data_IF_874883586937
#
_entry.id   IF_874883586937
#
_cell.length_a   1.000
_cell.length_b   1.000
_cell.length_c   1.000
_cell.angle_alpha   90.00
_cell.angle_beta   90.00
_cell.angle_gamma   90.00
#
_symmetry.space_group_name_H-M   'P 1'
#
loop_
_entity.id
_entity.type
_entity.pdbx_description
1 polymer ?
#
# COMPACT_ATOMS: atom_id res chain seq x y z
N UNK A 1 1.51 20.22 23.34
CA UNK A 1 2.52 19.37 23.81
C UNK A 1 3.73 18.47 23.41
N UNK A 2 4.75 18.42 24.12
CA UNK A 2 6.21 17.92 23.42
C UNK A 2 6.28 16.46 22.85
N UNK A 3 7.29 15.90 22.02
CA UNK A 3 7.07 14.85 21.88
C UNK A 3 7.79 13.79 23.13
N UNK A 4 8.10 14.06 24.47
CA UNK A 4 8.62 14.10 25.40
C UNK A 4 7.30 13.13 26.01
N UNK A 5 6.37 13.27 25.93
CA UNK A 5 4.84 13.03 26.94
C UNK A 5 4.33 11.70 26.17
N UNK A 6 5.27 11.24 24.98
CA UNK A 6 4.10 10.08 24.83
C UNK A 6 4.62 8.88 25.66
N UNK A 7 3.54 8.00 25.61
CA UNK A 7 3.70 6.59 26.16
C UNK A 7 5.07 6.10 25.83
N UNK A 8 5.88 5.33 26.55
CA UNK A 8 7.00 4.43 25.31
C UNK A 8 6.50 3.38 24.72
N UNK A 9 5.06 3.03 24.72
CA UNK A 9 4.55 2.06 23.01
C UNK A 9 4.41 3.07 22.43
N UNK A 10 4.37 4.18 22.31
CA UNK A 10 4.16 5.35 21.14
C UNK A 10 5.30 6.37 20.67
N UNK A 11 6.45 5.80 21.12
CA UNK A 11 7.58 6.33 20.91
C UNK A 11 7.82 5.86 18.81
N UNK A 12 8.00 6.72 18.10
CA UNK A 12 8.20 5.89 16.66
C UNK A 12 9.48 4.93 16.47
N UNK A 13 9.53 4.27 16.15
CA UNK A 13 10.85 3.44 15.83
C UNK A 13 11.26 4.29 15.33
N UNK A 14 12.90 3.86 15.10
CA UNK A 14 13.37 4.78 14.14
C UNK A 14 13.31 4.45 13.06
N UNK A 15 13.45 5.31 11.76
CA UNK A 15 13.36 4.88 10.69
C UNK A 15 14.30 3.72 9.86
N UNK A 16 15.36 3.60 10.64
CA UNK A 16 16.35 2.75 10.63
C UNK A 16 15.27 0.79 10.85
N UNK A 17 14.74 1.15 11.36
CA UNK A 17 13.99 -0.61 12.02
C UNK A 17 13.23 -0.44 11.16
N UNK A 18 12.26 0.02 10.84
CA UNK A 18 11.26 -0.39 9.13
C UNK A 18 12.13 -0.46 7.96
N UNK A 19 13.33 -0.43 8.15
CA UNK A 19 14.62 -0.47 6.80
C UNK A 19 14.58 -1.96 6.70
N UNK A 20 14.89 -2.72 7.41
CA UNK A 20 15.37 -3.93 8.29
C UNK A 20 14.48 -4.88 7.53
N UNK A 21 13.24 -4.95 7.72
CA UNK A 21 12.13 -5.76 7.07
C UNK A 21 11.53 -5.37 5.61
N UNK A 22 12.18 -4.56 4.90
CA UNK A 22 12.10 -4.11 3.78
C UNK A 22 12.37 -5.38 2.93
N UNK A 23 13.70 -5.97 2.25
CA UNK A 23 14.41 -6.73 1.45
C UNK A 23 13.29 -7.95 1.50
N UNK A 24 12.49 -8.52 2.42
CA UNK A 24 11.43 -9.38 2.58
C UNK A 24 9.95 -8.82 3.13
N UNK A 25 9.19 -9.86 2.05
CA UNK A 25 7.43 -9.15 2.53
C UNK A 25 6.18 -10.07 1.53
N UNK A 26 5.52 -9.38 2.08
CA UNK A 26 3.85 -9.96 1.32
C UNK A 26 3.86 -8.15 0.56
N UNK A 27 2.90 -8.41 -0.97
CA UNK A 27 2.18 -7.58 -1.93
C UNK A 27 1.33 -8.37 -2.16
N UNK A 28 0.12 -7.50 -1.86
CA UNK A 28 -1.26 -7.55 -2.90
C UNK A 28 -0.99 -7.12 -4.12
N UNK A 29 -1.29 -8.52 -5.15
CA UNK A 29 -2.06 -8.30 -6.58
C UNK A 29 -3.32 -7.85 -6.72
N UNK A 30 -3.62 -6.55 -7.40
CA UNK A 30 -4.78 -5.82 -7.08
C UNK A 30 -4.94 -5.98 -8.48
N UNK A 31 -6.07 -5.89 -9.13
CA UNK A 31 -6.89 -5.70 -10.37
C UNK A 31 -8.04 -4.54 -10.37
N UNK A 32 -7.91 -3.50 -11.40
CA UNK A 32 -8.68 -2.40 -11.34
C UNK A 32 -9.23 -3.18 -12.52
N UNK A 33 -10.79 -3.27 -12.46
CA UNK A 33 -11.79 -3.72 -13.60
C UNK A 33 -12.04 -2.76 -14.25
N UNK A 34 -11.74 -2.16 -16.18
CA UNK A 34 -11.26 -1.36 -16.81
C UNK A 34 -12.48 -0.33 -17.04
N UNK A 35 -13.69 -0.66 -17.08
CA UNK A 35 -15.14 -0.31 -16.83
C UNK A 35 -15.43 0.23 -15.40
N UNK A 36 -15.62 -0.49 -14.58
CA UNK A 36 -16.35 -0.33 -13.30
C UNK A 36 -15.10 0.58 -12.06
N UNK A 37 -14.08 0.24 -12.38
CA UNK A 37 -12.87 0.96 -12.07
C UNK A 37 -13.17 0.97 -10.62
N UNK A 38 -13.52 -0.70 -10.02
CA UNK A 38 -13.57 -1.18 -8.42
C UNK A 38 -11.84 -1.78 -8.90
N UNK A 39 -11.06 -2.12 -7.43
CA UNK A 39 -9.58 -2.43 -7.14
C UNK A 39 -10.22 -3.76 -6.57
N UNK A 40 -9.73 -4.88 -6.83
CA UNK A 40 -9.67 -6.12 -6.66
C UNK A 40 -8.82 -7.16 -5.80
N UNK A 41 -8.19 -7.39 -4.96
CA UNK A 41 -7.15 -8.34 -4.85
C UNK A 41 -7.59 -9.66 -6.09
N UNK A 42 -6.16 -9.92 -6.48
CA UNK A 42 -6.11 -11.20 -7.36
C UNK A 42 -4.86 -12.19 -7.34
N UNK A 43 -4.08 -11.53 -6.42
CA UNK A 43 -2.65 -12.35 -5.97
C UNK A 43 -2.13 -11.70 -4.95
N UNK A 44 -1.33 -13.12 -4.58
CA UNK A 44 -0.46 -12.67 -3.49
C UNK A 44 1.12 -12.79 -3.97
N UNK A 45 1.73 -11.64 -4.31
CA UNK A 45 3.51 -11.92 -4.29
C UNK A 45 4.23 -11.59 -3.53
N UNK A 46 5.19 -12.68 -2.81
CA UNK A 46 5.43 -13.09 -2.24
C UNK A 46 7.64 -12.70 -2.13
N UNK A 47 8.12 -12.02 -1.75
CA UNK A 47 9.73 -12.30 -1.22
C UNK A 47 10.27 -12.79 -0.38
N UNK A 48 10.99 -13.44 -0.77
CA UNK A 48 11.96 -14.07 0.83
C UNK A 48 13.31 -14.57 0.57
N UNK A 49 13.53 -15.09 1.05
CA UNK A 49 15.27 -15.84 1.02
C UNK A 49 15.63 -16.52 -0.32
N UNK A 50 14.72 -17.14 -0.52
CA UNK A 50 14.95 -17.91 -1.91
C UNK A 50 14.13 -17.59 -3.04
N UNK A 51 13.78 -16.15 -3.12
CA UNK A 51 13.77 -15.35 -4.02
C UNK A 51 12.19 -14.77 -3.94
N UNK A 52 11.19 -15.06 -5.01
CA UNK A 52 10.11 -14.60 -5.10
C UNK A 52 9.08 -15.72 -5.73
N UNK A 53 7.86 -15.60 -4.97
CA UNK A 53 6.56 -16.12 -5.22
C UNK A 53 5.24 -15.33 -5.51
N UNK A 54 4.70 -16.04 -6.61
CA UNK A 54 3.41 -15.47 -7.13
C UNK A 54 2.62 -16.67 -6.79
N UNK A 55 1.05 -16.61 -6.37
CA UNK A 55 0.21 -17.17 -6.54
C UNK A 55 -1.31 -16.35 -6.43
N UNK A 56 -2.44 -17.00 -7.20
CA UNK A 56 -3.76 -16.07 -6.71
C UNK A 56 -4.93 -16.53 -6.10
N UNK A 57 -5.21 -15.64 -5.42
CA UNK A 57 -5.95 -15.71 -4.59
C UNK A 57 -7.57 -16.44 -5.35
N UNK A 58 -8.02 -17.90 -4.36
CA UNK A 58 -9.13 -18.06 -4.84
C UNK A 58 -10.61 -17.35 -5.47
N UNK A 59 -10.52 -15.99 -4.99
CA UNK A 59 -11.72 -15.58 -5.10
C UNK A 59 -11.33 -14.21 -6.61
N UNK A 60 -9.89 -14.91 -7.26
CA UNK A 60 -9.84 -13.75 -8.27
C UNK A 60 -10.70 -14.44 -9.88
N UNK A 61 -10.87 -15.97 -9.75
CA UNK A 61 -11.61 -16.54 -10.58
C UNK A 61 -12.55 -16.13 -10.83
N UNK A 62 -13.58 -15.85 -9.62
CA UNK A 62 -15.00 -15.43 -9.39
C UNK A 62 -15.79 -13.58 -10.34
N UNK A 63 -14.13 -13.03 -10.18
CA UNK A 63 -14.28 -11.58 -11.10
C UNK A 63 -14.58 -11.28 -12.10
N UNK A 64 -15.72 -11.09 -12.53
CA UNK A 64 -16.40 -10.80 -13.83
C UNK A 64 -15.01 -9.91 -15.09
N UNK A 65 -14.77 -10.56 -16.16
CA UNK A 65 -13.45 -10.30 -17.04
C UNK A 65 -12.18 -10.05 -16.77
N UNK A 66 -11.86 -10.41 -15.55
CA UNK A 66 -10.83 -10.76 -14.96
C UNK A 66 -9.93 -12.14 -16.03
N UNK A 67 -8.81 -11.90 -16.75
CA UNK A 67 -8.27 -13.33 -16.84
C UNK A 67 -7.12 -13.52 -16.29
N UNK A 68 -6.30 -14.93 -15.96
CA UNK A 68 -4.99 -14.70 -15.47
C UNK A 68 -3.79 -14.01 -16.25
N UNK A 69 -2.88 -13.69 -15.74
CA UNK A 69 -1.40 -12.87 -16.31
C UNK A 69 -1.32 -13.91 -17.35
N UNK A 70 -0.60 -13.42 -18.69
CA UNK A 70 0.31 -14.43 -19.35
C UNK A 70 1.58 -14.87 -18.78
N UNK A 71 2.19 -14.08 -17.59
CA UNK A 71 3.39 -14.91 -17.03
C UNK A 71 2.67 -15.78 -16.21
N UNK A 72 1.61 -16.30 -16.12
CA UNK A 72 1.22 -16.84 -15.04
C UNK A 72 -0.39 -17.75 -15.07
N UNK A 73 -0.46 -18.34 -15.97
CA UNK A 73 -1.53 -18.53 -17.06
C UNK A 73 -2.28 -19.66 -16.33
N UNK A 74 -2.09 -20.34 -14.83
CA UNK A 74 -2.44 -21.24 -14.71
C UNK A 74 -2.95 -20.98 -13.24
N UNK A 75 -4.34 -20.88 -12.88
CA UNK A 75 -4.79 -20.43 -11.14
C UNK A 75 -4.47 -21.41 -9.92
N UNK A 76 -3.84 -22.52 -10.57
CA UNK A 76 -3.18 -23.22 -9.25
C UNK A 76 -1.58 -23.23 -9.02
N UNK A 77 -1.69 -22.41 -10.40
CA UNK A 77 0.02 -22.51 -10.40
C UNK A 77 0.54 -21.78 -9.15
N UNK A 78 1.74 -22.34 -7.92
CA UNK A 78 3.13 -22.04 -7.13
C UNK A 78 4.19 -21.32 -8.73
N UNK A 79 3.99 -20.40 -8.63
CA UNK A 79 5.11 -19.60 -9.62
C UNK A 79 5.98 -19.11 -8.32
N UNK A 80 7.53 -19.72 -9.05
CA UNK A 80 8.95 -19.49 -7.93
C UNK A 80 9.66 -18.81 -8.67
N UNK A 81 10.17 -17.72 -8.30
CA UNK A 81 11.76 -17.52 -9.52
C UNK A 81 13.02 -16.82 -8.53
N UNK A 82 13.64 -16.85 -8.43
CA UNK A 82 15.30 -16.30 -8.04
C UNK A 82 14.83 -14.59 -8.11
N UNK A 83 14.91 -14.23 -9.20
CA UNK A 83 14.33 -13.11 -9.75
C UNK A 83 12.95 -12.41 -9.96
N UNK A 84 12.86 -11.07 -9.69
CA UNK A 84 11.35 -10.66 -9.69
C UNK A 84 10.49 -10.41 -10.91
N UNK A 85 9.96 -11.31 -11.24
CA UNK A 85 9.00 -11.69 -12.53
C UNK A 85 9.04 -10.99 -13.76
N UNK A 86 9.11 -10.75 -14.67
CA UNK A 86 8.53 -9.74 -16.13
C UNK A 86 7.50 -8.65 -15.97
N UNK A 87 6.72 -9.42 -15.19
CA UNK A 87 5.28 -8.73 -15.41
C UNK A 87 5.29 -7.66 -13.95
N UNK A 88 6.25 -7.86 -13.19
CA UNK A 88 6.54 -6.65 -11.80
C UNK A 88 8.13 -6.19 -12.33
N UNK A 89 8.67 -6.72 -13.04
CA UNK A 89 9.70 -6.20 -13.28
C UNK A 89 9.81 -4.84 -13.95
N UNK A 90 8.92 -4.93 -15.28
CA UNK A 90 8.73 -3.84 -16.40
C UNK A 90 7.62 -2.57 -15.21
N UNK A 91 7.41 -2.57 -14.05
CA UNK A 91 6.64 -1.56 -13.05
C UNK A 91 7.75 -0.61 -12.55
N UNK A 92 9.23 -1.34 -12.44
CA UNK A 92 9.88 -0.21 -11.65
C UNK A 92 11.31 0.15 -12.77
N UNK A 93 11.40 1.51 -12.36
CA UNK A 93 12.13 2.33 -12.55
C UNK A 93 14.02 1.47 -13.06
N UNK A 94 14.00 1.50 -14.33
CA UNK A 94 15.65 1.31 -14.34
C UNK A 94 16.54 2.48 -13.91
N UNK A 95 17.60 2.05 -13.33
CA UNK A 95 18.76 2.59 -12.87
C UNK A 95 19.58 3.83 -13.66
N UNK A 96 19.32 3.17 -14.98
CA UNK A 96 19.66 3.49 -16.40
C UNK A 96 19.12 4.95 -16.90
N UNK A 97 18.21 5.03 -16.17
CA UNK A 97 17.34 6.38 -17.02
C UNK A 97 17.82 7.17 -16.04
N UNK A 98 17.71 8.92 -16.92
CA UNK A 98 18.40 9.91 -16.19
C UNK A 98 17.21 10.27 -15.15
N UNK A 99 16.44 9.90 -15.08
CA UNK A 99 15.23 10.41 -14.10
C UNK A 99 15.30 10.00 -12.94
N UNK A 100 15.50 8.49 -12.52
CA UNK A 100 15.64 7.86 -11.79
C UNK A 100 16.36 8.30 -10.20
N UNK A 101 16.94 8.81 -10.16
CA UNK A 101 16.73 9.85 -8.84
C UNK A 101 15.64 10.17 -8.49
N UNK A 102 15.21 10.83 -9.65
CA UNK A 102 13.91 11.60 -9.06
C UNK A 102 12.69 10.76 -8.66
N UNK A 103 12.90 9.74 -9.63
CA UNK A 103 11.66 8.90 -9.40
C UNK A 103 11.76 8.71 -7.79
N UNK A 104 13.10 8.26 -7.24
CA UNK A 104 13.26 7.52 -5.96
C UNK A 104 12.83 8.52 -4.64
N UNK A 105 13.53 9.92 -5.27
CA UNK A 105 12.80 10.73 -3.92
C UNK A 105 11.69 11.41 -3.97
N UNK A 106 10.77 11.02 -5.18
CA UNK A 106 8.92 10.90 -5.50
C UNK A 106 8.78 10.36 -4.64
N UNK A 107 9.54 8.64 -3.99
CA UNK A 107 8.77 7.52 -3.49
C UNK A 107 9.54 7.63 -2.05
N UNK A 108 10.31 8.72 -1.62
CA UNK A 108 10.94 8.80 -0.29
C UNK A 108 11.89 7.37 -0.21
N UNK A 109 12.47 7.30 -1.00
CA UNK A 109 13.37 5.92 -1.57
C UNK A 109 15.01 6.00 -1.10
N UNK A 110 15.85 5.36 -1.01
CA UNK A 110 17.14 5.76 -0.67
C UNK A 110 17.75 4.93 -2.27
N UNK A 111 18.64 5.96 -2.38
CA UNK A 111 19.28 5.57 -4.20
C UNK A 111 19.96 4.32 -4.26
N UNK A 112 20.48 3.43 -3.06
CA UNK A 112 20.10 2.06 -3.58
C UNK A 112 18.95 1.17 -3.25
N UNK A 113 18.13 1.41 -3.22
CA UNK A 113 16.74 1.16 -3.38
C UNK A 113 16.50 -0.28 -4.53
N UNK A 114 15.88 -1.19 -3.66
CA UNK A 114 15.80 -2.38 -4.00
C UNK A 114 14.81 -2.55 -4.90
N UNK A 115 14.44 -3.49 -6.27
CA UNK A 115 13.31 -3.66 -6.87
C UNK A 115 11.74 -3.72 -6.37
N UNK A 116 11.53 -4.65 -5.13
CA UNK A 116 11.19 -4.66 -4.08
C UNK A 116 10.44 -3.56 -3.55
N UNK A 117 11.27 -2.63 -2.69
CA UNK A 117 11.12 -1.33 -2.68
C UNK A 117 10.19 -0.57 -3.27
N UNK A 118 10.73 -0.55 -4.46
CA UNK A 118 10.24 0.33 -5.49
C UNK A 118 9.12 -0.21 -5.88
N UNK A 119 8.73 -1.19 -5.86
CA UNK A 119 7.46 -1.65 -6.47
C UNK A 119 6.56 -1.97 -5.31
N UNK A 120 6.95 -1.56 -3.87
CA UNK A 120 6.25 -1.84 -3.11
C UNK A 120 5.91 -0.16 -2.46
N UNK A 121 6.56 0.38 -2.89
CA UNK A 121 6.53 2.18 -2.90
C UNK A 121 5.30 2.79 -3.83
N UNK A 122 5.69 2.16 -4.57
CA UNK A 122 5.11 2.78 -6.39
C UNK A 122 4.14 2.33 -6.56
N UNK A 123 3.79 1.39 -5.58
CA UNK A 123 1.80 0.57 -6.16
C UNK A 123 2.38 0.05 -7.36
N UNK A 124 3.21 -0.18 -8.12
CA UNK A 124 3.39 -0.91 -9.31
C UNK A 124 2.71 -0.11 -10.19
N UNK A 125 2.01 1.01 -10.07
CA UNK A 125 1.13 1.06 -10.90
C UNK A 125 2.42 1.68 -12.17
N UNK A 126 1.36 1.51 -13.50
CA UNK A 126 1.73 1.98 -15.05
C UNK A 126 1.03 2.52 -15.66
N UNK A 127 0.87 3.30 -16.33
CA UNK A 127 0.20 4.34 -17.21
C UNK A 127 -0.65 3.31 -18.55
N UNK A 128 -2.28 3.71 -18.28
CA UNK A 128 -2.90 2.89 -18.91
C UNK A 128 -3.12 1.37 -18.68
N UNK A 129 -2.48 0.79 -17.17
CA UNK A 129 -2.85 -0.44 -16.87
C UNK A 129 -3.79 -0.69 -15.44
N UNK A 130 -4.36 -1.84 -15.55
CA UNK A 130 -5.36 -2.00 -14.59
C UNK A 130 -4.34 -3.09 -13.39
N UNK A 131 -3.40 -3.02 -13.15
CA UNK A 131 -2.60 -4.07 -12.25
C UNK A 131 -2.12 -2.70 -11.30
N UNK A 132 -1.96 -3.09 -9.74
CA UNK A 132 -1.52 -2.80 -8.81
C UNK A 132 -1.00 -3.29 -7.38
N UNK A 133 -0.42 -3.10 -7.21
CA UNK A 133 0.15 -3.66 -5.99
C UNK A 133 0.05 -2.86 -5.00
N UNK A 134 -0.26 -3.67 -3.32
CA UNK A 134 -0.11 -3.14 -2.06
C UNK A 134 0.54 -3.64 -1.21
N UNK A 135 1.46 -2.90 -0.32
CA UNK A 135 2.20 -3.86 0.54
C UNK A 135 1.10 -3.89 1.48
N UNK A 136 0.97 -6.02 1.91
CA UNK A 136 0.24 -6.00 3.53
C UNK A 136 0.93 -5.44 4.56
N UNK A 137 -0.08 -4.59 5.27
CA UNK A 137 0.53 -4.21 6.99
C UNK A 137 1.25 -5.57 7.74
N UNK A 138 2.25 -4.58 8.08
CA UNK A 138 3.15 -5.77 9.42
C UNK A 138 2.62 -5.05 10.45
N UNK A 139 2.72 -6.43 11.11
CA UNK A 139 1.87 -6.40 12.78
C UNK A 139 2.77 -7.04 13.54
N UNK A 140 3.37 -6.54 14.78
CA UNK A 140 4.43 -7.06 15.60
C UNK A 140 3.46 -8.51 16.25
N UNK A 141 4.40 -8.95 17.37
CA UNK A 141 3.85 -9.80 18.07
C UNK A 141 2.76 -9.65 19.46
N UNK A 142 3.06 -8.04 19.91
CA UNK A 142 2.69 -7.64 20.58
C UNK A 142 1.01 -6.91 20.06
N UNK A 143 0.76 -6.96 18.90
CA UNK A 143 0.14 -6.00 18.45
C UNK A 143 0.12 -4.84 17.73
N UNK A 144 1.21 -4.60 17.97
CA UNK A 144 1.34 -3.04 17.30
C UNK A 144 1.86 -2.96 15.84
N UNK A 145 1.22 -1.95 15.24
CA UNK A 145 1.07 -2.49 13.52
C UNK A 145 1.10 -1.18 13.05
N UNK A 146 2.13 -1.42 12.23
CA UNK A 146 2.52 -0.06 10.88
C UNK A 146 2.51 -0.34 9.55
N UNK A 147 1.87 0.65 8.37
CA UNK A 147 2.28 0.33 7.36
C UNK A 147 2.39 1.61 6.83
N UNK A 148 3.30 1.73 5.77
CA UNK A 148 2.80 2.86 4.72
C UNK A 148 2.13 2.86 3.33
N UNK A 149 1.98 3.64 2.68
CA UNK A 149 0.74 3.90 1.71
C UNK A 149 0.40 5.41 0.90
N UNK A 150 0.59 5.65 -0.23
CA UNK A 150 -0.27 6.31 -0.89
C UNK A 150 -1.55 6.45 -1.03
N UNK A 151 -1.77 8.04 -0.10
CA UNK A 151 -3.19 8.72 -0.14
C UNK A 151 -4.00 8.33 -1.84
N UNK A 152 -5.06 7.56 -1.40
CA UNK A 152 -5.91 7.64 -3.15
C UNK A 152 -6.78 8.99 -3.46
N UNK A 153 -6.96 8.68 -4.77
CA UNK A 153 -8.55 9.76 -4.94
C UNK A 153 -8.01 10.96 -4.58
N UNK A 154 -6.29 11.88 -4.86
CA UNK A 154 -5.96 13.39 -4.98
C UNK A 154 -6.86 13.90 -5.71
N UNK A 155 -6.44 13.91 -6.70
CA UNK A 155 -7.42 14.23 -8.14
C UNK A 155 -9.02 14.96 -8.00
N UNK A 156 -9.50 14.10 -7.33
CA UNK A 156 -10.90 14.40 -7.25
C UNK A 156 -11.07 15.21 -5.91
N UNK A 157 -10.32 15.41 -4.70
CA UNK A 157 -10.32 16.34 -3.94
C UNK A 157 -9.89 17.97 -4.21
N UNK A 158 -10.70 18.74 -3.38
CA UNK A 158 -9.50 20.45 -3.37
C UNK A 158 -8.22 20.13 -2.98
N UNK A 159 -7.72 20.51 -4.02
CA UNK A 159 -6.23 20.45 -3.87
C UNK A 159 -5.75 21.83 -3.15
N UNK A 160 -6.71 22.57 -2.76
CA UNK A 160 -5.87 24.13 -2.67
C UNK A 160 -4.94 23.94 -0.90
N UNK A 161 -5.15 22.44 -0.22
CA UNK A 161 -4.62 22.13 1.39
C UNK A 161 -3.29 21.93 0.71
N UNK A 162 -3.12 21.05 -0.34
CA UNK A 162 -2.21 19.98 -0.30
C UNK A 162 -0.55 21.12 -0.50
N UNK A 163 -0.33 22.39 -1.47
CA UNK A 163 0.49 22.96 -0.96
C UNK A 163 1.10 23.40 0.63
N UNK A 164 0.67 23.20 1.04
CA UNK A 164 -0.02 24.19 2.96
C UNK A 164 0.78 22.66 3.67
N UNK A 165 0.79 21.02 3.06
CA UNK A 165 1.01 19.94 3.69
C UNK A 165 2.38 19.83 4.20
N UNK A 166 2.70 19.28 4.76
CA UNK A 166 4.37 18.94 5.32
C UNK A 166 4.67 17.63 6.08
N UNK A 167 6.25 17.24 6.05
CA UNK A 167 6.66 16.15 6.55
C UNK A 167 6.01 16.55 8.05
N UNK A 168 5.50 14.95 8.69
CA UNK A 168 5.37 15.17 10.19
C UNK A 168 3.60 15.73 10.45
N UNK A 169 3.07 16.40 9.60
CA UNK A 169 1.72 16.80 9.90
C UNK A 169 1.11 15.65 9.82
N UNK A 170 0.07 15.43 11.42
CA UNK A 170 -1.05 14.42 11.51
C UNK A 170 -1.84 14.66 10.70
N UNK A 171 -2.88 14.03 10.21
CA UNK A 171 -3.68 13.80 9.07
C UNK A 171 -5.06 12.88 9.86
N UNK A 172 -5.93 12.95 9.67
CA UNK A 172 -7.60 12.75 10.60
C UNK A 172 -8.11 11.88 9.67
N UNK A 173 -8.95 10.93 9.86
CA UNK A 173 -9.58 9.66 9.43
C UNK A 173 -11.44 10.05 9.70
N UNK A 174 -11.99 10.25 8.37
CA UNK A 174 -13.56 10.47 8.51
C UNK A 174 -13.91 9.53 7.73
N UNK A 175 -14.94 8.93 8.19
CA UNK A 175 -16.23 8.17 7.44
C UNK A 175 -16.57 8.79 6.53
N UNK A 176 -17.13 8.03 5.37
CA UNK A 176 -17.86 8.77 4.04
C UNK A 176 -18.93 7.97 3.38
N UNK A 177 -20.13 7.61 4.47
CA UNK A 177 -21.15 6.39 4.56
C UNK A 177 -21.74 6.70 3.28
N UNK A 178 -21.66 7.85 2.67
CA UNK A 178 -22.31 8.24 1.46
C UNK A 178 -21.47 8.32 0.30
N UNK A 179 -20.49 7.64 -0.01
CA UNK A 179 -19.83 6.99 -0.81
C UNK A 179 -20.00 6.10 -1.73
N UNK A 180 -20.64 6.45 -3.09
CA UNK A 180 -21.08 5.45 -4.22
C UNK A 180 -20.61 4.43 -4.64
N UNK A 181 -19.16 4.32 -4.19
CA UNK A 181 -17.75 3.29 -4.97
C UNK A 181 -18.05 2.55 -3.75
N UNK A 182 -17.96 2.96 -2.22
CA UNK A 182 -17.01 2.22 -0.97
C UNK A 182 -18.05 3.01 0.12
N UNK A 183 -19.37 2.14 0.61
CA UNK A 183 -20.17 3.54 1.86
C UNK A 183 -19.23 2.74 2.94
N UNK A 184 -18.04 1.85 2.86
CA UNK A 184 -16.68 1.94 3.79
C UNK A 184 -15.79 2.85 4.25
N UNK A 185 -15.85 3.45 2.68
CA UNK A 185 -14.82 4.46 2.11
C UNK A 185 -14.23 5.55 3.69
N UNK A 186 -12.84 5.77 3.72
CA UNK A 186 -12.42 6.75 4.40
C UNK A 186 -11.80 7.92 3.95
N UNK A 187 -12.03 9.02 4.20
CA UNK A 187 -11.50 10.24 4.20
C UNK A 187 -10.22 10.06 5.04
N UNK A 188 -8.83 10.55 3.78
CA UNK A 188 -7.91 11.47 4.63
C UNK A 188 -8.01 12.96 5.31
N UNK A 189 -7.57 13.85 5.78
CA UNK A 189 -8.14 14.77 5.92
C UNK A 189 -7.06 15.65 6.42
N UNK A 190 -6.87 16.95 6.24
CA UNK A 190 -5.93 18.06 7.12
C UNK A 190 -6.51 19.03 7.51
N UNK A 191 -6.65 19.77 8.71
CA UNK A 191 -7.79 20.61 9.17
C UNK A 191 -9.22 20.19 8.97
N UNK A 192 -9.91 19.21 8.96
CA UNK A 192 -11.02 18.79 8.27
C UNK A 192 -11.34 18.90 7.01
N UNK A 193 -10.84 19.18 6.26
CA UNK A 193 -10.69 19.67 5.04
C UNK A 193 -10.17 18.07 4.23
N UNK A 194 -10.93 17.53 3.35
CA UNK A 194 -10.79 16.01 2.45
C UNK A 194 -9.16 16.01 1.45
N UNK A 195 -8.18 15.53 1.33
CA UNK A 195 -7.19 15.46 0.59
C UNK A 195 -7.16 14.19 -0.07
N UNK A 196 -7.88 13.33 0.12
CA UNK A 196 -7.85 11.53 -0.37
C UNK A 196 -8.57 10.56 0.42
N UNK A 197 -8.79 9.64 0.26
CA UNK A 197 -8.79 8.09 0.70
C UNK A 197 -7.59 7.16 0.74
N UNK A 198 -8.15 6.53 2.29
CA UNK A 198 -7.68 5.22 2.40
C UNK A 198 -8.00 4.11 0.80
N UNK A 199 -6.58 3.49 0.53
CA UNK A 199 -7.20 2.72 -0.79
C UNK A 199 -8.07 1.78 -0.06
N UNK A 200 -8.78 1.21 -0.75
CA UNK A 200 -10.25 0.58 -0.45
C UNK A 200 -9.35 -0.80 0.12
N UNK A 201 -8.12 -1.94 -0.69
CA UNK A 201 -7.42 -2.96 -0.20
C UNK A 201 -7.37 -2.59 1.95
N UNK A 202 -7.30 -1.71 1.99
CA UNK A 202 -6.66 -0.80 3.20
C UNK A 202 -7.69 -0.95 4.40
N UNK A 203 -8.78 -0.44 3.99
CA UNK A 203 -9.95 -0.02 4.91
C UNK A 203 -10.41 -1.14 6.08
N UNK A 204 -10.23 -2.19 5.76
CA UNK A 204 -10.55 -3.33 6.74
C UNK A 204 -9.50 -3.34 8.07
N UNK A 205 -8.50 -3.30 7.07
CA UNK A 205 -7.13 -2.79 8.29
C UNK A 205 -7.38 -1.85 9.30
N UNK A 206 -7.55 -0.64 8.46
CA UNK A 206 -7.32 0.62 9.26
C UNK A 206 -8.52 0.78 9.87
N UNK A 207 -9.83 0.24 9.81
CA UNK A 207 -10.78 -0.22 10.28
C UNK A 207 -10.88 -0.81 11.90
N UNK A 208 -10.14 -2.01 11.73
CA UNK A 208 -9.63 -3.16 12.38
C UNK A 208 -8.67 -2.32 13.87
N UNK A 209 -7.71 -1.60 12.93
CA UNK A 209 -7.05 -0.88 13.86
C UNK A 209 -7.96 0.41 14.91
N UNK A 210 -8.68 1.06 14.28
CA UNK A 210 -9.19 2.40 14.90
C UNK A 210 -10.30 1.35 16.00
N UNK A 211 -10.75 0.09 16.10
CA UNK A 211 -11.15 -0.40 17.25
C UNK A 211 -10.72 -0.71 17.88
N UNK A 212 -9.55 -1.23 17.82
CA UNK A 212 -8.45 -2.04 19.02
C UNK A 212 -7.31 -0.41 19.67
N UNK A 213 -7.71 0.27 19.39
CA UNK A 213 -7.45 1.73 19.73
C UNK A 213 -6.97 3.05 19.09
N UNK A 214 -6.18 3.85 19.25
CA UNK A 214 -5.89 5.15 18.93
C UNK A 214 -5.03 4.66 17.28
N UNK A 215 -5.39 5.14 16.10
CA UNK A 215 -4.61 5.37 15.09
C UNK A 215 -3.77 7.12 14.65
N UNK A 216 -2.39 6.61 14.57
CA UNK A 216 -1.95 8.20 14.16
C UNK A 216 -1.45 7.96 13.03
N UNK A 217 -1.97 8.69 12.05
CA UNK A 217 -1.64 8.94 10.26
C UNK A 217 -0.83 10.06 10.32
N UNK A 218 0.29 9.97 9.87
CA UNK A 218 1.09 11.13 9.68
C UNK A 218 1.96 11.45 8.42
N UNK A 219 1.97 12.18 7.59
CA UNK A 219 3.26 12.93 6.69
C UNK A 219 3.91 12.27 6.57
N UNK A 220 4.53 11.18 5.44
CA UNK A 220 5.73 10.65 5.33
C UNK A 220 6.81 11.68 4.62
N UNK A 221 6.23 11.77 2.81
CA UNK A 221 6.56 12.98 1.61
C UNK A 221 5.34 13.30 1.07
N UNK A 222 5.81 14.40 0.68
CA UNK A 222 5.00 15.37 0.05
C UNK A 222 5.61 15.74 -1.64
N UNK A 223 4.95 15.07 -2.78
CA UNK A 223 5.34 15.86 -4.20
C UNK A 223 4.67 17.09 -4.41
N UNK A 224 5.45 17.86 -5.41
CA UNK A 224 4.92 18.74 -6.10
C UNK A 224 3.72 18.72 -6.91
N UNK A 225 3.40 19.34 -7.35
CA UNK A 225 2.28 19.69 -8.59
C UNK A 225 2.75 18.78 -9.96
N UNK A 226 3.81 18.59 -10.25
CA UNK A 226 4.92 17.90 -11.18
C UNK A 226 4.49 16.46 -11.06
N UNK A 227 4.14 16.31 -9.67
CA UNK A 227 4.61 14.46 -9.70
C UNK A 227 2.88 14.32 -9.87
N UNK A 228 3.02 12.58 -10.50
CA UNK A 228 1.59 11.90 -10.89
C UNK A 228 0.76 12.24 -9.52
N UNK A 229 -0.67 12.61 -9.79
CA UNK A 229 -1.67 12.44 -8.72
C UNK A 229 -1.76 11.09 -7.40
N UNK A 230 -1.22 10.12 -8.03
CA UNK A 230 -1.09 9.18 -7.35
C UNK A 230 0.21 8.86 -6.45
N UNK A 231 0.91 9.74 -6.62
CA UNK A 231 2.59 10.03 -6.05
C UNK A 231 2.13 10.84 -5.46
N UNK A 232 1.56 12.02 -4.89
CA UNK A 232 1.70 13.28 -4.45
C UNK A 232 1.49 13.42 -2.74
N UNK A 233 0.95 12.19 -2.11
CA UNK A 233 0.87 11.92 -0.62
C UNK A 233 1.40 10.49 -0.41
N UNK A 234 2.44 10.52 0.38
CA UNK A 234 2.44 9.22 1.18
C UNK A 234 2.86 9.82 2.82
N UNK A 235 1.27 8.58 3.23
CA UNK A 235 1.63 8.49 4.48
C UNK A 235 1.52 7.28 5.36
N UNK A 236 2.07 7.33 7.02
CA UNK A 236 2.82 6.03 7.73
C UNK A 236 1.25 5.86 8.55
N UNK A 237 0.77 5.18 8.60
CA UNK A 237 -0.13 4.64 9.43
C UNK A 237 0.22 3.79 10.55
N UNK A 238 0.26 4.07 11.93
CA UNK A 238 0.69 3.32 13.25
C UNK A 238 -0.52 3.36 14.28
N UNK A 239 -0.69 2.34 14.72
CA UNK A 239 -2.04 1.71 15.70
C UNK A 239 -1.60 0.36 16.31
N UNK A 240 -2.44 -0.24 16.95
CA UNK A 240 -2.46 -1.83 16.95
C UNK A 240 -3.76 -2.46 16.80
N UNK A 241 -3.73 -3.89 16.34
CA UNK A 241 -4.74 -4.91 16.30
C UNK A 241 -4.80 -5.85 17.31
N UNK A 242 -6.20 -6.59 17.19
CA UNK A 242 -6.32 -7.66 18.01
C UNK A 242 -5.33 -8.57 18.33
N UNK A 243 -5.16 -9.03 19.47
CA UNK A 243 -4.35 -10.62 19.53
C UNK A 243 -4.79 -11.60 17.67
N UNK A 244 -3.12 -12.43 17.27
CA UNK A 244 -3.85 -12.86 16.33
C UNK A 244 -4.41 -12.24 14.80
N UNK A 245 -4.61 -11.15 14.62
CA UNK A 245 -5.39 -10.57 13.40
C UNK A 245 -4.24 -10.48 12.38
N UNK A 246 -4.38 -10.98 11.67
CA UNK A 246 -3.66 -10.75 9.56
C UNK A 246 -3.85 -9.74 9.23
N UNK A 247 -3.43 -9.18 8.83
CA UNK A 247 -4.09 -8.28 7.71
C UNK A 247 -4.46 -8.95 6.11
N UNK A 248 -5.19 -8.42 5.71
CA UNK A 248 -5.29 -9.49 4.04
C UNK A 248 -4.86 -11.10 4.44
N UNK A 249 -5.26 -11.25 5.42
CA UNK A 249 -5.77 -12.77 5.64
C UNK A 249 -6.54 -13.42 6.13
N UNK A 250 -7.19 -15.10 5.81
CA UNK A 250 -8.66 -15.73 6.44
C UNK A 250 -8.93 -15.31 5.40
N UNK A 251 -10.75 -15.43 5.41
CA UNK A 251 -12.01 -15.96 4.59
C UNK A 251 -11.28 -14.69 3.32
N UNK A 252 -11.51 -14.94 1.84
CA UNK A 252 -11.39 -14.29 0.90
C UNK A 252 -10.03 -13.91 0.52
N UNK A 253 -9.05 -14.47 1.41
CA UNK A 253 -7.76 -14.00 0.86
C UNK A 253 -6.86 -15.30 0.83
N UNK A 254 -7.50 -16.38 0.81
CA UNK A 254 -6.65 -17.94 0.56
C UNK A 254 -6.52 -18.15 -0.91
N UNK A 255 -5.44 -18.74 -1.15
CA UNK A 255 -4.37 -18.72 -2.41
C UNK A 255 -5.28 -20.22 -2.64
N UNK A 256 -4.78 -20.43 -4.27
CA UNK A 256 -5.27 -21.98 -4.57
C UNK A 256 -4.52 -22.84 -4.19
N UNK A 257 -2.95 -22.52 -4.03
CA UNK A 257 -2.23 -23.17 -3.18
C UNK A 257 -1.99 -23.06 -2.03
N UNK A 258 -1.90 -24.57 -1.00
CA UNK A 258 -1.91 -24.22 0.50
C UNK A 258 -0.38 -24.34 0.94
N UNK A 259 -0.03 -23.64 1.84
CA UNK A 259 1.62 -23.64 1.84
C UNK A 259 1.39 -25.02 3.05
#
# INVERSE_FOLDING_TARGET
MSVDELPSSLRPASLSDWDAGRSMGRLIVAWQHPTLRLISPVGVLEHGPTGYRFRYLRRARELAGFQPFLDFPAWHGDYRDERLFPLFAQRIMSPRRPDFRHFLDQLDLSPDASPWEQLARSGGRSEGDTLQVFPAPVVEADGSTACMFLVSGIRYCNGGVLPHLAVGDRLELRDEPGNSANPEALHVCVAGQPIGWIPDLMIDYVRTSRRSGPVLLTVVHVNGSDAPAHLRVLVRLEGTVPPGYQPMAGPGWETFVID
#
